data_IF_994581415210
#
_entry.id   IF_994581415210
#
_cell.length_a   1.000
_cell.length_b   1.000
_cell.length_c   1.000
_cell.angle_alpha   90.00
_cell.angle_beta   90.00
_cell.angle_gamma   90.00
#
_symmetry.space_group_name_H-M   'P 1'
#
loop_
_entity.id
_entity.type
_entity.pdbx_description
1 polymer ?
#
# COMPACT_ATOMS: atom_id res chain seq x y z
N UNK A 1 4.60 17.24 -10.07
CA UNK A 1 5.83 16.70 -9.45
C UNK A 1 6.45 16.17 -11.44
N UNK A 2 7.32 16.58 -11.46
CA UNK A 2 8.19 16.37 -12.50
C UNK A 2 9.25 15.49 -11.91
N UNK A 3 9.23 14.32 -12.89
CA UNK A 3 10.26 13.04 -12.69
C UNK A 3 10.95 13.02 -13.68
N UNK A 4 12.07 12.88 -13.46
CA UNK A 4 13.18 12.91 -14.84
C UNK A 4 13.94 11.16 -14.23
N UNK A 5 13.95 10.56 -15.50
CA UNK A 5 14.68 9.37 -15.48
C UNK A 5 15.76 9.81 -16.35
N UNK A 6 16.90 9.19 -16.18
CA UNK A 6 18.05 9.17 -16.63
C UNK A 6 18.38 8.03 -16.74
N UNK A 7 19.78 7.36 -17.48
CA UNK A 7 20.45 6.49 -18.12
C UNK A 7 19.58 5.09 -18.63
N UNK A 8 18.56 5.56 -19.37
CA UNK A 8 17.71 4.31 -19.98
C UNK A 8 18.53 4.11 -21.38
N UNK A 9 19.00 2.66 -21.08
CA UNK A 9 19.20 2.53 -22.90
C UNK A 9 18.23 2.86 -24.02
N UNK A 10 18.94 2.54 -25.48
CA UNK A 10 17.91 3.20 -26.46
C UNK A 10 16.89 1.61 -26.81
N UNK A 11 17.58 0.39 -26.59
CA UNK A 11 16.49 -0.62 -26.61
C UNK A 11 15.55 -0.85 -25.83
N UNK A 12 15.83 -0.25 -23.94
CA UNK A 12 14.33 0.01 -23.29
C UNK A 12 13.31 0.77 -23.86
N UNK A 13 14.47 1.94 -24.39
CA UNK A 13 13.24 3.64 -25.04
C UNK A 13 12.11 3.01 -26.10
N UNK A 14 13.11 2.15 -26.88
CA UNK A 14 12.50 2.06 -28.04
C UNK A 14 11.53 0.27 -27.41
N UNK A 15 11.45 -0.21 -26.67
CA UNK A 15 10.79 -1.33 -26.35
C UNK A 15 9.10 -0.41 -25.94
N UNK A 16 9.78 0.88 -24.59
CA UNK A 16 8.82 1.68 -24.24
C UNK A 16 7.83 2.42 -25.32
N UNK A 17 8.54 2.81 -26.27
CA UNK A 17 7.70 3.54 -27.56
C UNK A 17 6.79 3.01 -28.37
N UNK A 18 7.12 1.69 -28.73
CA UNK A 18 6.54 0.61 -29.12
C UNK A 18 5.05 0.20 -28.82
N UNK A 19 5.49 0.08 -26.43
CA UNK A 19 4.09 -0.48 -26.50
C UNK A 19 3.04 0.59 -26.11
N UNK A 20 3.87 1.78 -26.34
CA UNK A 20 2.97 3.06 -26.40
C UNK A 20 2.08 3.69 -27.76
N UNK A 21 2.84 2.76 -28.38
CA UNK A 21 2.39 3.06 -29.88
C UNK A 21 1.56 2.10 -30.18
N UNK A 22 1.27 1.07 -29.50
CA UNK A 22 0.14 0.11 -29.21
C UNK A 22 -1.55 0.59 -29.21
N UNK A 23 -1.25 1.24 -28.02
CA UNK A 23 -2.15 1.90 -27.11
C UNK A 23 -2.26 2.92 -27.57
N UNK A 24 -2.20 3.43 -28.46
CA UNK A 24 -2.15 5.14 -29.17
C UNK A 24 -1.98 5.95 -28.52
N UNK A 25 -0.92 5.64 -27.10
CA UNK A 25 -0.80 7.21 -26.22
C UNK A 25 0.66 7.43 -26.15
N UNK A 26 1.00 8.51 -25.77
CA UNK A 26 1.97 9.17 -25.86
C UNK A 26 3.27 8.29 -24.73
N UNK A 27 4.57 7.93 -24.89
CA UNK A 27 5.20 7.73 -24.25
C UNK A 27 5.00 8.19 -22.88
N UNK A 28 5.04 8.95 -22.38
CA UNK A 28 5.01 10.04 -21.14
C UNK A 28 3.78 9.38 -20.53
N UNK A 29 2.27 8.93 -20.84
CA UNK A 29 1.24 9.21 -20.61
C UNK A 29 0.86 7.44 -19.94
N UNK A 30 2.03 6.70 -21.03
CA UNK A 30 1.85 5.63 -20.89
C UNK A 30 2.89 4.73 -19.56
N UNK A 31 3.61 5.70 -19.30
CA UNK A 31 4.71 5.43 -18.40
C UNK A 31 3.69 6.12 -16.80
N UNK A 32 2.67 7.06 -16.92
CA UNK A 32 2.24 7.55 -15.78
C UNK A 32 1.25 6.63 -15.41
N UNK A 33 0.67 6.00 -16.48
CA UNK A 33 -0.42 4.88 -16.52
C UNK A 33 0.83 3.65 -15.76
N UNK A 34 1.25 3.38 -15.90
CA UNK A 34 2.35 1.80 -15.65
C UNK A 34 2.42 2.25 -14.28
N UNK A 35 3.23 3.49 -13.50
CA UNK A 35 3.57 3.62 -12.59
C UNK A 35 2.62 3.41 -11.63
N UNK A 36 0.84 4.32 -11.96
CA UNK A 36 -0.26 4.04 -11.72
C UNK A 36 -1.00 2.83 -11.39
N UNK A 37 -0.55 2.25 -12.36
CA UNK A 37 -0.87 0.32 -12.09
C UNK A 37 -0.01 -0.08 -11.50
N UNK A 38 1.10 0.10 -10.93
CA UNK A 38 1.93 -0.26 -9.99
C UNK A 38 1.83 -0.46 -9.30
N UNK A 39 1.47 1.17 -8.53
CA UNK A 39 1.29 1.91 -7.50
C UNK A 39 0.26 0.92 -6.82
N UNK A 40 -1.23 0.98 -7.65
CA UNK A 40 -1.92 0.18 -7.25
C UNK A 40 -2.13 -1.07 -6.99
N UNK A 41 -1.31 -1.70 -7.82
CA UNK A 41 -0.65 -3.12 -7.20
C UNK A 41 0.16 -3.53 -6.42
N UNK A 42 0.88 -2.57 -6.40
CA UNK A 42 1.95 -2.48 -5.20
C UNK A 42 1.52 -2.03 -3.77
N UNK A 43 0.11 -1.31 -4.63
CA UNK A 43 -0.65 -1.15 -3.18
C UNK A 43 -1.48 -2.37 -2.21
N UNK A 44 -1.42 -3.29 -2.82
CA UNK A 44 -1.80 -4.37 -2.28
C UNK A 44 -0.50 -5.36 -1.83
N UNK A 45 1.00 -4.85 -2.00
CA UNK A 45 2.30 -5.18 -1.29
C UNK A 45 2.88 -4.10 -0.26
N UNK A 46 2.81 -3.11 -0.87
CA UNK A 46 3.47 -1.84 0.07
C UNK A 46 2.31 -1.25 1.41
N UNK A 47 1.20 -1.91 1.79
CA UNK A 47 0.22 -1.50 2.23
C UNK A 47 -0.03 -2.34 3.46
N UNK A 48 1.57 -3.72 3.77
CA UNK A 48 2.04 -3.57 5.23
C UNK A 48 3.14 -4.04 5.83
N UNK A 49 3.64 -2.87 5.38
CA UNK A 49 4.60 -1.58 6.39
C UNK A 49 4.58 -2.84 7.68
N UNK A 50 5.58 -3.69 8.25
CA UNK A 50 5.58 -4.43 9.46
C UNK A 50 4.72 -3.35 10.80
N UNK A 51 5.24 -1.98 10.77
CA UNK A 51 5.16 -1.40 11.64
C UNK A 51 3.46 -1.31 11.85
N UNK A 52 2.70 -1.32 10.67
CA UNK A 52 1.11 -1.22 10.57
C UNK A 52 0.61 -2.36 10.83
N UNK A 53 1.33 -3.69 10.91
CA UNK A 53 0.91 -4.75 11.14
C UNK A 53 0.92 -4.83 12.63
N UNK A 54 2.15 -4.20 13.31
CA UNK A 54 2.08 -4.27 14.93
C UNK A 54 1.28 -3.28 14.89
N UNK A 55 1.04 -2.47 15.02
CA UNK A 55 0.05 -1.40 15.36
C UNK A 55 -1.30 -2.09 15.32
N UNK A 56 -1.68 -2.32 14.09
CA UNK A 56 -3.24 -2.99 14.21
C UNK A 56 -2.95 -4.35 15.11
N UNK A 57 -2.27 -5.07 15.29
CA UNK A 57 -2.18 -6.11 16.50
C UNK A 57 -2.28 -5.85 17.95
N UNK A 58 -1.09 -4.27 17.92
CA UNK A 58 -1.29 -3.70 19.39
C UNK A 58 -2.81 -3.11 19.56
N UNK A 59 -3.51 -2.52 18.20
CA UNK A 59 -4.84 -1.89 19.04
C UNK A 59 -5.95 -3.03 18.88
N UNK A 60 -5.34 -4.35 18.43
CA UNK A 60 -6.55 -5.45 18.70
C UNK A 60 -6.39 -5.97 19.92
N UNK A 61 -5.05 -6.45 20.39
CA UNK A 61 -4.52 -6.53 21.75
C UNK A 61 -5.49 -5.64 22.92
N UNK A 62 -5.32 -4.10 22.70
CA UNK A 62 -5.55 -3.33 23.44
C UNK A 62 -7.14 -3.35 23.69
N UNK A 63 -7.92 -3.54 22.31
CA UNK A 63 -9.48 -3.53 22.75
C UNK A 63 -9.59 -5.01 23.59
N UNK A 64 -9.11 -6.00 23.19
CA UNK A 64 -9.74 -7.46 24.04
C UNK A 64 -9.27 -7.36 25.03
N UNK A 65 -8.11 -6.45 25.77
CA UNK A 65 -8.04 -6.14 27.26
C UNK A 65 -8.58 -5.41 27.96
N UNK A 66 -8.94 -3.96 26.97
CA UNK A 66 -10.75 -3.52 27.48
C UNK A 66 -11.52 -3.99 27.97
N UNK A 67 -12.17 -4.88 27.00
CA UNK A 67 -13.38 -5.85 27.18
C UNK A 67 -13.40 -6.75 28.02
N UNK A 68 -11.86 -7.13 28.24
CA UNK A 68 -11.72 -8.29 29.15
C UNK A 68 -11.62 -7.54 30.87
N UNK A 69 -11.05 -6.23 31.33
CA UNK A 69 -11.05 -5.42 32.12
C UNK A 69 -12.95 -4.69 32.54
N UNK A 70 -13.44 -4.58 31.46
CA UNK A 70 -14.80 -4.70 31.52
C UNK A 70 -15.68 -5.97 32.29
N UNK A 71 -15.19 -7.19 31.48
CA UNK A 71 -15.97 -8.01 32.24
C UNK A 71 -15.73 -8.66 33.77
N UNK A 72 -13.98 -7.78 34.08
CA UNK A 72 -13.77 -8.21 35.54
C UNK A 72 -14.59 -6.80 36.27
N UNK A 73 -13.98 -6.17 35.81
CA UNK A 73 -15.32 -5.01 36.81
C UNK A 73 -16.05 -5.31 37.09
N UNK A 74 -17.22 -5.96 36.18
CA UNK A 74 -19.02 -6.21 36.19
C UNK A 74 -18.73 -7.03 36.96
N UNK A 75 -17.63 -8.18 37.17
CA UNK A 75 -17.68 -9.46 37.84
C UNK A 75 -17.54 -8.92 39.30
N UNK A 76 -16.69 -7.90 39.52
CA UNK A 76 -16.41 -7.65 40.76
C UNK A 76 -17.89 -6.69 41.79
N UNK A 77 -18.41 -5.62 40.94
CA UNK A 77 -19.72 -5.24 41.24
C UNK A 77 -20.84 -6.36 41.58
N UNK A 78 -20.81 -6.95 40.87
CA UNK A 78 -22.00 -8.10 41.05
C UNK A 78 -21.40 -9.16 42.18
N UNK A 79 -20.48 -9.05 42.92
CA UNK A 79 -20.00 -9.76 44.22
C UNK A 79 -20.00 -8.79 45.39
N UNK A 80 -20.16 -7.22 45.50
CA UNK A 80 -20.29 -6.40 46.05
C UNK A 80 -21.61 -6.47 46.17
#
# INVERSE_FOLDING_TARGET
MEIRVRNISKEQTAKIDRLAGQRKISREEYLRRLIRRELMTAGEFLEIDSESKIRLALASQLKKNNDLLHILITQIEERI
#
